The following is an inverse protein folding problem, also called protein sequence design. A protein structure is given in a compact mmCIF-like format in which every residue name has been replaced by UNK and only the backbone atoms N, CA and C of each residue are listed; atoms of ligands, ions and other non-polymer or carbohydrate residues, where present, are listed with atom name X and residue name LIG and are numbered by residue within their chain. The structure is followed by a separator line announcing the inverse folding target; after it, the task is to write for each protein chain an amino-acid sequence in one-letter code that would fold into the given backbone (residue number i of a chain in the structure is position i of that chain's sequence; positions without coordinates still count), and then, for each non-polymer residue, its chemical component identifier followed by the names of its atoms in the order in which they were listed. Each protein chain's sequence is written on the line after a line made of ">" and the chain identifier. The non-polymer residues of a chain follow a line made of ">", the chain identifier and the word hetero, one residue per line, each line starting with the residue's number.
data_IF_692395392264
#
_entry.id   IF_692395392264
#
_cell.length_a   1.000
_cell.length_b   1.000
_cell.length_c   1.000
_cell.angle_alpha   90.00
_cell.angle_beta   90.00
_cell.angle_gamma   90.00
#
_symmetry.space_group_name_H-M   'P 1'
#
loop_
_entity.id
_entity.type
_entity.pdbx_description
1 polymer ?
#
# COMPACT_ATOMS: atom_id res chain seq x y z
N UNK A 1 15.84 -4.41 9.55
CA UNK A 1 15.64 -4.29 8.07
C UNK A 1 15.88 -2.96 8.20
N UNK A 2 16.05 -2.73 6.56
CA UNK A 2 15.90 -1.26 6.36
C UNK A 2 14.83 -0.58 5.87
N UNK A 3 14.35 0.07 6.64
CA UNK A 3 12.85 0.56 6.01
C UNK A 3 12.62 1.28 4.84
N UNK A 4 11.69 1.65 4.04
CA UNK A 4 11.88 2.15 2.38
C UNK A 4 12.94 3.04 2.32
N UNK A 5 13.20 4.13 3.37
CA UNK A 5 14.66 4.96 3.25
C UNK A 5 16.40 3.61 3.36
N UNK A 6 16.09 3.26 3.73
CA UNK A 6 17.43 2.32 3.79
C UNK A 6 17.74 1.15 2.48
N UNK A 7 16.59 0.99 2.01
CA UNK A 7 16.39 0.46 0.33
C UNK A 7 16.71 1.25 -0.32
N UNK A 8 16.15 2.20 -0.10
CA UNK A 8 16.64 3.43 -0.96
C UNK A 8 18.40 3.78 -0.89
N UNK A 9 18.96 3.73 -0.01
CA UNK A 9 20.11 3.80 0.76
C UNK A 9 21.05 2.64 0.00
N UNK A 10 20.62 1.43 0.01
CA UNK A 10 20.97 0.44 -0.72
C UNK A 10 21.24 0.75 -2.36
N UNK A 11 20.11 0.84 -2.65
CA UNK A 11 20.22 1.57 -4.50
C UNK A 11 21.01 2.35 -4.49
N UNK A 12 21.07 3.64 -4.01
CA UNK A 12 21.94 4.99 -3.96
C UNK A 12 23.60 4.20 -3.92
N UNK A 13 24.07 3.51 -2.91
CA UNK A 13 25.37 2.56 -2.52
C UNK A 13 25.52 1.73 -4.10
N UNK A 14 24.63 0.94 -4.31
CA UNK A 14 24.48 0.35 -5.45
C UNK A 14 25.08 1.04 -6.87
N UNK A 15 25.04 2.51 -7.00
CA UNK A 15 25.12 3.47 -8.15
C UNK A 15 23.94 3.97 -8.67
N UNK A 16 22.78 3.58 -7.96
CA UNK A 16 21.78 4.42 -8.24
C UNK A 16 21.87 5.65 -8.28
N UNK A 17 20.95 6.62 -9.22
CA UNK A 17 21.24 7.87 -9.25
C UNK A 17 19.87 8.37 -9.31
N UNK A 18 18.84 8.17 -8.38
CA UNK A 18 17.24 8.15 -8.92
C UNK A 18 17.12 10.17 -8.63
N UNK A 19 16.45 9.88 -9.45
CA UNK A 19 15.21 11.15 -9.75
C UNK A 19 14.15 11.66 -8.76
N UNK A 20 14.36 12.93 -7.97
CA UNK A 20 13.17 13.61 -7.05
C UNK A 20 12.21 14.28 -7.08
N UNK A 21 11.44 13.81 -7.40
CA UNK A 21 10.08 15.03 -7.07
C UNK A 21 9.44 15.77 -5.60
N UNK A 22 10.01 16.85 -5.21
CA UNK A 22 9.97 17.48 -3.98
C UNK A 22 8.62 17.56 -4.11
N UNK A 23 7.86 17.36 -2.82
CA UNK A 23 6.19 18.62 -2.68
C UNK A 23 6.26 18.42 -1.24
N UNK A 24 5.39 19.60 -0.71
CA UNK A 24 5.10 20.15 0.40
C UNK A 24 4.28 21.37 0.22
N UNK A 25 2.96 21.03 1.34
CA UNK A 25 1.64 21.90 1.13
C UNK A 25 0.59 21.29 -0.21
N UNK A 26 -0.54 22.07 0.38
CA UNK A 26 -1.81 21.21 0.09
C UNK A 26 -2.66 22.03 -1.13
N UNK A 27 -2.31 23.44 -1.17
CA UNK A 27 -3.60 24.46 -1.84
C UNK A 27 -2.87 23.91 -3.28
N UNK A 28 -4.36 24.53 -3.58
CA UNK A 28 -4.49 24.69 -5.50
C UNK A 28 -3.90 24.99 -6.32
N UNK A 29 -3.43 25.21 -7.16
CA UNK A 29 -2.74 25.99 -8.30
C UNK A 29 -4.12 27.04 -8.76
N UNK A 30 -3.67 28.62 -8.60
CA UNK A 30 -4.87 29.40 -8.68
C UNK A 30 -4.94 29.29 -10.44
N UNK A 31 -3.96 29.01 -11.40
CA UNK A 31 -3.89 29.17 -12.39
C UNK A 31 -5.23 27.67 -13.46
N UNK A 32 -5.32 26.80 -12.38
CA UNK A 32 -5.93 25.46 -12.89
C UNK A 32 -4.86 24.37 -12.91
N UNK A 33 -5.25 23.29 -13.08
CA UNK A 33 -4.23 22.06 -13.18
C UNK A 33 -4.24 21.04 -12.00
N UNK A 34 -3.23 19.99 -11.99
CA UNK A 34 -3.03 19.11 -10.52
C UNK A 34 -1.35 19.57 -10.81
N UNK A 35 -0.99 19.76 -9.64
CA UNK A 35 0.46 19.90 -9.20
C UNK A 35 0.63 18.97 -7.90
N UNK A 36 2.09 18.77 -7.66
CA UNK A 36 2.80 18.67 -6.81
C UNK A 36 2.25 18.33 -5.76
N UNK A 37 1.32 19.79 -5.20
CA UNK A 37 0.39 19.32 -3.97
C UNK A 37 -1.09 18.66 -3.87
N UNK A 38 -0.88 18.09 -5.20
CA UNK A 38 -1.83 16.84 -5.02
C UNK A 38 -1.61 15.81 -4.02
N UNK A 39 0.14 15.18 -3.62
CA UNK A 39 0.24 14.53 -3.02
C UNK A 39 0.23 14.09 -1.66
N UNK A 40 -0.10 15.32 -0.76
CA UNK A 40 -0.49 15.71 0.37
C UNK A 40 -1.63 14.88 0.76
N UNK A 41 -1.33 14.43 2.18
CA UNK A 41 -2.67 14.03 2.58
C UNK A 41 -3.76 14.69 2.63
N UNK A 42 -3.31 15.82 2.89
CA UNK A 42 -4.77 17.24 2.88
C UNK A 42 -5.16 17.88 2.26
N UNK A 43 -5.12 17.41 0.70
CA UNK A 43 -5.29 18.11 -0.67
C UNK A 43 -6.90 17.30 -0.72
N UNK A 44 -7.93 18.04 -0.91
CA UNK A 44 -9.65 18.04 -0.71
C UNK A 44 -9.64 17.49 -2.24
N UNK A 45 -9.12 16.04 -2.08
CA UNK A 45 -9.47 15.28 -2.75
C UNK A 45 -10.53 13.64 -2.22
N UNK A 46 -11.92 14.22 -2.35
CA UNK A 46 -12.49 13.04 -1.61
C UNK A 46 -12.97 11.99 -2.17
N UNK A 47 -13.17 10.44 -1.21
CA UNK A 47 -13.29 9.55 -1.95
C UNK A 47 -13.96 8.32 -0.95
N UNK A 48 -14.54 7.35 -1.56
CA UNK A 48 -15.26 7.13 -0.30
C UNK A 48 -14.66 5.39 -0.28
N UNK A 49 -14.39 4.75 0.99
CA UNK A 49 -14.07 3.10 1.23
C UNK A 49 -14.62 2.72 1.92
N UNK A 50 -15.35 1.51 1.86
CA UNK A 50 -16.18 1.11 2.78
C UNK A 50 -17.58 1.62 3.13
N UNK A 51 -18.27 2.11 2.21
CA UNK A 51 -19.32 2.87 2.55
C UNK A 51 -19.10 4.07 3.02
N UNK A 52 -18.02 4.42 3.45
CA UNK A 52 -17.75 5.74 4.14
C UNK A 52 -17.20 6.95 3.57
N UNK A 53 -17.60 7.81 3.37
CA UNK A 53 -16.93 8.97 3.04
C UNK A 53 -15.79 9.90 3.63
N UNK A 54 -14.92 10.03 2.76
CA UNK A 54 -13.74 11.11 3.42
C UNK A 54 -13.13 12.43 2.76
N UNK A 55 -13.28 13.22 3.08
CA UNK A 55 -12.70 14.20 2.51
C UNK A 55 -11.51 14.60 2.27
N UNK A 56 -10.58 13.93 2.66
CA UNK A 56 -8.80 13.93 2.60
C UNK A 56 -8.22 12.73 3.00
N UNK A 57 -7.53 12.00 2.32
CA UNK A 57 -6.89 11.15 3.01
C UNK A 57 -6.23 11.09 4.32
N UNK A 58 -6.13 12.37 4.49
CA UNK A 58 -5.55 12.57 6.24
C UNK A 58 -7.45 11.93 6.76
N UNK A 59 -8.32 12.08 6.60
CA UNK A 59 -9.34 11.72 7.41
C UNK A 59 -9.55 10.14 7.49
N UNK A 60 -9.32 9.70 6.10
CA UNK A 60 -8.98 7.87 6.16
C UNK A 60 -8.01 7.43 7.47
N UNK A 61 -6.74 7.95 7.32
CA UNK A 61 -5.72 7.62 8.19
C UNK A 61 -6.47 8.02 9.46
N UNK A 62 -6.90 9.29 9.79
CA UNK A 62 -7.44 9.35 11.62
C UNK A 62 -8.13 8.23 11.87
N UNK A 63 -9.27 7.99 11.05
CA UNK A 63 -10.34 6.85 11.21
C UNK A 63 -9.47 5.64 11.27
N UNK A 64 -9.04 5.23 10.24
CA UNK A 64 -8.26 4.06 10.50
C UNK A 64 -7.13 3.95 12.00
N UNK A 65 -6.80 4.77 12.54
CA UNK A 65 -6.46 4.94 13.62
C UNK A 65 -7.16 4.94 14.80
N UNK A 66 -8.21 5.35 14.82
CA UNK A 66 -9.01 5.39 15.85
C UNK A 66 -10.00 4.06 16.11
N UNK A 67 -10.10 3.57 14.92
CA UNK A 67 -10.61 2.04 14.53
C UNK A 67 -9.19 0.86 15.39
N UNK A 68 -7.95 1.04 14.97
CA UNK A 68 -7.13 0.25 15.23
C UNK A 68 -7.34 0.41 17.39
N UNK A 69 -7.64 1.39 17.65
CA UNK A 69 -7.67 1.96 19.17
C UNK A 69 -9.26 1.39 19.95
N UNK A 70 -10.02 1.17 18.97
CA UNK A 70 -11.21 1.06 19.54
C UNK A 70 -11.50 2.38 20.16
N UNK A 71 -11.98 3.00 19.42
CA UNK A 71 -12.63 4.27 19.88
C UNK A 71 -12.65 5.23 18.77
N UNK A 72 -14.47 4.50 19.39
CA UNK A 72 -15.77 4.63 18.50
C UNK A 72 -16.37 6.09 18.67
N UNK A 73 -16.05 6.55 19.46
CA UNK A 73 -16.29 8.38 19.75
C UNK A 73 -15.41 9.35 19.41
N UNK A 74 -14.06 9.09 19.43
CA UNK A 74 -13.24 10.05 18.44
C UNK A 74 -13.14 9.65 16.85
N UNK A 75 -13.51 8.18 16.49
CA UNK A 75 -13.83 7.55 15.23
C UNK A 75 -14.99 8.74 14.29
N UNK A 76 -16.34 8.82 15.29
CA UNK A 76 -17.24 9.52 15.23
C UNK A 76 -16.99 11.44 14.67
N UNK A 77 -16.75 11.73 15.98
CA UNK A 77 -15.83 12.98 15.39
C UNK A 77 -15.42 13.34 14.11
N UNK A 78 -14.09 12.43 14.11
CA UNK A 78 -13.13 12.48 12.75
C UNK A 78 -14.40 12.37 11.77
N UNK A 79 -15.02 11.69 11.44
CA UNK A 79 -16.20 11.50 10.12
C UNK A 79 -17.22 12.54 9.82
N UNK A 80 -17.61 13.50 10.62
CA UNK A 80 -18.19 14.09 11.42
C UNK A 80 -17.54 15.59 10.66
N UNK A 81 -16.61 15.69 10.54
CA UNK A 81 -15.75 17.06 10.23
C UNK A 81 -15.31 16.75 8.85
N UNK A 82 -15.18 18.07 8.41
CA UNK A 82 -14.60 18.52 7.21
C UNK A 82 -13.76 18.67 7.23
N UNK A 83 -12.98 19.64 7.90
CA UNK A 83 -11.43 20.20 8.33
C UNK A 83 -10.46 19.30 8.63
N UNK A 84 -9.48 18.71 7.41
CA UNK A 84 -8.19 17.96 7.81
C UNK A 84 -7.22 18.28 9.33
N UNK A 85 -7.04 19.95 9.24
CA UNK A 85 -6.75 20.36 10.88
C UNK A 85 -7.35 19.48 11.73
N UNK A 86 -8.58 19.39 11.90
CA UNK A 86 -9.44 19.70 13.06
C UNK A 86 -9.50 17.90 13.35
N UNK A 87 -9.11 16.78 12.40
CA UNK A 87 -9.34 15.66 12.39
C UNK A 87 -7.97 15.24 12.51
N UNK A 88 -7.05 16.11 12.23
CA UNK A 88 -5.38 15.55 12.71
C UNK A 88 -5.07 15.66 14.28
N UNK A 89 -5.99 16.86 14.96
CA UNK A 89 -6.23 17.36 16.24
C UNK A 89 -6.62 15.78 16.93
N UNK A 90 -8.38 15.77 16.13
CA UNK A 90 -9.10 14.47 17.06
C UNK A 90 -8.02 13.28 16.96
N UNK A 91 -7.25 12.73 15.69
CA UNK A 91 -6.16 11.75 16.06
C UNK A 91 -5.51 11.77 17.31
N UNK A 92 -4.83 12.89 17.69
CA UNK A 92 -3.97 12.73 18.97
C UNK A 92 -4.59 12.60 20.49
N UNK A 93 -5.78 12.99 20.31
CA UNK A 93 -7.06 12.20 21.23
C UNK A 93 -7.13 10.84 21.54
N UNK A 94 -7.00 10.59 20.72
CA UNK A 94 -7.63 8.73 20.34
C UNK A 94 -7.05 7.72 21.68
N UNK A 95 -8.25 7.73 22.87
CA UNK A 95 -8.05 6.73 23.95
C UNK A 95 -7.21 5.36 23.66
N UNK A 96 -6.49 4.99 24.64
CA UNK A 96 -5.51 3.51 24.22
C UNK A 96 -4.55 3.54 23.83
N UNK A 97 -4.11 4.78 23.07
CA UNK A 97 -2.79 5.29 22.18
C UNK A 97 -1.62 4.24 22.54
N UNK A 98 -1.44 3.20 21.86
CA UNK A 98 0.19 2.81 21.89
C UNK A 98 0.66 3.25 20.01
N UNK A 99 2.27 3.64 20.53
CA UNK A 99 2.79 4.09 19.45
C UNK A 99 3.19 3.08 18.87
N UNK A 100 3.92 2.14 19.14
CA UNK A 100 4.45 0.56 18.82
C UNK A 100 3.29 0.27 17.69
N UNK A 101 2.56 -0.53 18.42
CA UNK A 101 0.96 -0.88 17.26
C UNK A 101 0.59 -0.01 15.97
N UNK A 102 0.55 1.41 16.46
CA UNK A 102 0.58 2.28 15.33
C UNK A 102 1.44 2.49 14.32
N UNK A 103 2.58 2.59 15.27
CA UNK A 103 4.00 2.41 13.97
C UNK A 103 3.57 0.64 12.97
N UNK A 104 3.34 -0.20 13.63
CA UNK A 104 3.24 -1.45 12.85
C UNK A 104 1.85 -1.25 12.01
N UNK A 105 0.94 -0.34 11.70
CA UNK A 105 -0.31 -0.17 10.89
C UNK A 105 -0.22 1.14 10.09
N UNK A 106 0.55 2.35 10.62
CA UNK A 106 0.58 3.57 10.06
C UNK A 106 0.33 3.57 8.57
N UNK A 107 1.90 2.62 8.15
CA UNK A 107 1.87 3.02 6.31
C UNK A 107 0.69 2.71 5.81
N UNK A 108 0.56 1.06 6.00
CA UNK A 108 -0.66 0.22 5.26
C UNK A 108 -2.08 1.12 5.24
N UNK A 109 -2.42 2.11 6.27
CA UNK A 109 -3.05 2.70 6.62
C UNK A 109 -3.15 3.79 5.26
N UNK A 110 -2.09 4.61 5.31
CA UNK A 110 -1.53 5.82 4.41
C UNK A 110 -1.97 4.99 2.79
N UNK A 111 -0.88 3.86 2.26
CA UNK A 111 -1.27 3.47 1.69
C UNK A 111 -2.86 3.21 1.02
N UNK A 112 -3.69 2.10 1.55
CA UNK A 112 -5.22 2.01 1.61
C UNK A 112 -5.55 3.74 1.28
N UNK A 113 -5.56 4.54 2.09
CA UNK A 113 -6.15 5.84 2.19
C UNK A 113 -6.25 6.55 0.69
N UNK A 114 -4.85 6.44 0.30
CA UNK A 114 -4.38 6.79 -1.15
C UNK A 114 -4.71 6.57 -1.99
N UNK A 115 -4.70 4.83 -1.93
CA UNK A 115 -5.01 4.25 -3.23
C UNK A 115 -6.63 4.19 -3.65
N UNK A 116 -7.49 4.47 -2.48
CA UNK A 116 -8.82 5.41 -2.45
C UNK A 116 -8.98 6.68 -3.26
N UNK A 117 -8.33 7.67 -2.56
CA UNK A 117 -8.02 8.99 -3.35
C UNK A 117 -7.83 8.90 -4.79
N UNK A 118 -6.59 8.27 -4.98
CA UNK A 118 -6.04 8.67 -6.33
C UNK A 118 -6.75 7.40 -7.14
N UNK A 119 -7.14 6.19 -6.63
CA UNK A 119 -8.04 5.31 -7.72
C UNK A 119 -9.22 6.26 -8.07
N UNK A 120 -9.96 6.94 -7.20
CA UNK A 120 -11.50 7.49 -7.54
C UNK A 120 -10.94 8.89 -7.85
N UNK A 121 -10.13 9.55 -8.61
CA UNK A 121 -10.14 10.70 -9.35
C UNK A 121 -9.12 10.84 -10.27
N UNK A 122 -9.50 10.86 -10.89
CA UNK A 122 -8.77 10.54 -12.50
C UNK A 122 -7.50 11.27 -13.12
N UNK A 123 -7.89 12.81 -12.66
CA UNK A 123 -6.90 13.43 -12.90
C UNK A 123 -5.46 13.23 -11.85
N UNK A 124 -6.04 13.61 -10.88
CA UNK A 124 -4.87 12.68 -9.56
C UNK A 124 -4.21 11.51 -9.61
N UNK A 125 -4.66 10.47 -10.21
CA UNK A 125 -4.27 9.29 -11.18
C UNK A 125 -3.34 9.26 -11.72
N UNK A 126 -3.38 10.17 -12.88
CA UNK A 126 -2.74 10.66 -13.98
C UNK A 126 -1.04 11.27 -13.12
N UNK A 127 -1.70 12.20 -12.89
CA UNK A 127 -0.37 12.78 -11.89
C UNK A 127 0.53 12.02 -11.67
N UNK A 128 -0.02 11.00 -10.50
CA UNK A 128 1.05 10.06 -9.82
C UNK A 128 1.25 9.25 -10.33
N UNK A 129 1.14 8.47 -11.52
CA UNK A 129 1.61 7.68 -12.91
C UNK A 129 2.30 8.04 -13.46
N UNK A 130 2.28 9.67 -13.73
CA UNK A 130 2.86 10.22 -14.63
C UNK A 130 4.22 10.70 -13.85
N UNK A 131 4.48 10.38 -12.81
CA UNK A 131 5.92 10.76 -11.72
C UNK A 131 6.88 9.73 -12.13
N UNK A 132 6.37 8.80 -13.00
CA UNK A 132 7.56 7.54 -13.76
C UNK A 132 8.21 6.85 -12.13
N UNK A 133 9.29 6.82 -12.00
CA UNK A 133 10.23 6.00 -10.76
C UNK A 133 10.91 7.02 -10.44
N UNK A 134 10.46 8.28 -10.30
CA UNK A 134 10.89 9.32 -9.29
C UNK A 134 10.99 9.12 -7.91
N UNK A 135 11.47 9.02 -7.19
CA UNK A 135 11.53 9.34 -5.52
C UNK A 135 10.61 9.97 -5.03
N UNK A 136 9.62 9.99 -4.50
CA UNK A 136 8.42 10.76 -4.11
C UNK A 136 8.83 11.34 -2.63
N UNK A 137 9.20 12.84 -2.40
CA UNK A 137 9.62 13.48 -1.67
C UNK A 137 8.93 14.39 -0.59
N UNK A 138 8.36 13.76 0.05
CA UNK A 138 7.28 15.20 1.25
C UNK A 138 8.40 15.90 1.67
N UNK A 139 8.93 16.94 1.51
CA UNK A 139 9.69 18.24 1.54
C UNK A 139 9.35 18.96 3.00
N UNK A 140 8.81 18.62 3.92
CA UNK A 140 8.27 19.32 5.16
C UNK A 140 9.30 19.26 6.29
N UNK A 141 9.67 20.34 6.65
CA UNK A 141 10.88 20.89 7.61
C UNK A 141 10.17 20.64 8.98
N UNK A 142 8.94 20.16 9.25
CA UNK A 142 8.33 20.46 10.47
C UNK A 142 7.74 18.80 10.48
N UNK A 143 8.13 17.94 9.72
CA UNK A 143 7.31 16.52 9.99
C UNK A 143 8.53 15.76 9.76
N UNK A 144 8.82 14.71 10.37
CA UNK A 144 10.13 13.61 10.25
C UNK A 144 9.68 12.70 10.35
N UNK A 145 8.42 12.46 10.07
CA UNK A 145 7.47 10.77 10.27
C UNK A 145 7.32 10.74 8.80
N UNK A 146 6.54 11.33 7.86
CA UNK A 146 5.99 11.10 6.69
C UNK A 146 6.89 12.37 6.19
N UNK A 147 7.50 13.13 6.26
CA UNK A 147 8.62 13.74 5.26
C UNK A 147 9.80 13.50 5.87
N UNK A 148 10.45 14.56 5.04
CA UNK A 148 12.07 13.90 5.61
C UNK A 148 12.54 15.27 6.38
N UNK A 149 11.89 16.20 7.44
CA UNK A 149 12.12 17.18 8.37
C UNK A 149 12.86 18.19 7.99
N UNK A 150 13.07 18.17 6.40
CA UNK A 150 13.79 19.54 5.92
C UNK A 150 12.72 20.16 4.78
N UNK A 151 12.87 21.68 4.35
CA UNK A 151 12.51 22.09 3.08
C UNK A 151 13.36 21.64 1.65
N UNK A 152 12.84 21.73 0.48
CA UNK A 152 13.09 21.36 -1.18
C UNK A 152 14.22 21.77 -1.09
N UNK A 153 14.34 23.18 -0.46
CA UNK A 153 15.91 24.40 -1.09
C UNK A 153 16.90 23.81 0.31
N UNK A 154 16.45 22.72 0.97
CA UNK A 154 18.37 22.66 2.16
C UNK A 154 19.01 21.72 1.41
N UNK A 155 20.35 21.69 1.36
CA UNK A 155 20.91 21.25 1.04
C UNK A 155 21.14 19.69 0.97
N UNK A 156 20.53 19.58 2.16
CA UNK A 156 20.77 17.71 2.40
C UNK A 156 19.26 17.74 1.89
N UNK A 157 18.32 18.10 1.02
CA UNK A 157 17.14 17.56 0.50
C UNK A 157 17.16 16.10 -0.41
N UNK A 158 18.18 16.59 -0.65
CA UNK A 158 18.86 15.19 -2.29
C UNK A 158 19.63 14.56 -1.91
N UNK A 159 20.13 14.09 -0.12
CA UNK A 159 20.53 13.60 0.02
C UNK A 159 20.36 12.40 0.90
N UNK A 160 19.52 11.31 0.89
CA UNK A 160 18.84 10.67 1.63
C UNK A 160 19.29 9.49 2.69
N UNK A 161 20.69 10.07 2.62
CA UNK A 161 21.20 9.27 4.21
C UNK A 161 21.75 10.80 5.13
N UNK A 162 21.30 11.96 4.61
CA UNK A 162 21.45 13.12 5.86
C UNK A 162 20.05 13.37 6.23
N UNK A 163 19.13 13.01 5.66
CA UNK A 163 17.47 13.61 6.08
C UNK A 163 17.40 13.31 7.24
N UNK A 164 16.70 13.94 8.37
CA UNK A 164 16.49 13.64 10.06
C UNK A 164 14.72 12.39 9.98
N UNK A 165 14.12 13.08 8.83
CA UNK A 165 12.88 12.23 8.65
C UNK A 165 12.98 11.28 7.35
N UNK A 166 12.04 9.67 7.74
CA UNK A 166 11.83 8.73 6.77
C UNK A 166 11.04 9.10 6.03
N UNK A 167 10.45 9.72 5.17
CA UNK A 167 9.48 10.25 4.03
C UNK A 167 8.80 8.86 4.01
N UNK A 168 7.77 8.28 5.03
CA UNK A 168 7.40 7.58 4.70
C UNK A 168 6.47 8.16 3.50
N UNK A 169 5.40 9.02 4.19
CA UNK A 169 4.40 9.40 2.67
C UNK A 169 5.07 9.18 1.00
N UNK A 170 6.24 9.66 1.22
CA UNK A 170 6.87 9.54 -0.56
C UNK A 170 6.38 8.12 -0.42
N UNK A 171 7.31 7.22 -0.15
CA UNK A 171 7.77 5.85 -0.06
C UNK A 171 6.13 5.03 -0.30
N UNK A 172 5.20 5.87 0.35
CA UNK A 172 3.69 4.94 0.40
C UNK A 172 2.88 5.49 -0.80
N UNK A 173 3.21 7.03 -1.60
CA UNK A 173 2.56 7.30 -3.10
C UNK A 173 3.35 6.53 -3.80
N UNK A 174 4.65 5.93 -3.70
CA UNK A 174 4.75 5.30 -4.54
C UNK A 174 4.75 3.44 -4.71
N UNK A 175 4.02 3.10 -3.31
CA UNK A 175 3.71 2.01 -3.45
C UNK A 175 1.90 2.12 -4.20
N UNK A 176 1.36 3.20 -4.02
CA UNK A 176 -0.11 3.98 -4.57
C UNK A 176 0.17 3.33 -6.18
N UNK A 177 1.43 4.10 -6.24
CA UNK A 177 1.75 4.64 -8.13
C UNK A 177 1.70 2.98 -8.49
N UNK A 178 2.25 2.08 -7.51
CA UNK A 178 2.55 0.71 -8.08
C UNK A 178 1.31 -0.04 -8.40
N UNK A 179 0.40 0.03 -6.94
CA UNK A 179 -0.83 -0.75 -6.93
C UNK A 179 -2.04 -0.26 -8.20
N UNK A 180 -1.69 1.06 -8.44
CA UNK A 180 -2.41 1.53 -9.58
C UNK A 180 -2.57 0.96 -10.83
N UNK A 181 -0.98 1.16 -11.30
CA UNK A 181 -0.41 0.23 -12.57
C UNK A 181 -1.00 -1.17 -12.33
N UNK A 182 -0.84 -1.73 -11.73
CA UNK A 182 -1.72 -3.34 -11.70
C UNK A 182 -2.91 -3.27 -11.78
N UNK A 183 -3.75 -2.43 -11.13
CA UNK A 183 -4.96 -2.27 -11.39
C UNK A 183 -5.53 -2.11 -12.84
N UNK A 184 -4.29 -1.20 -13.59
CA UNK A 184 -5.09 -0.97 -14.87
C UNK A 184 -4.80 -2.01 -16.34
N UNK A 185 -3.74 -2.90 -15.29
CA UNK A 185 -3.65 -3.98 -16.57
C UNK A 185 -2.34 -4.00 -17.28
N UNK A 186 -1.39 -3.38 -16.60
CA UNK A 186 0.26 -3.99 -16.92
C UNK A 186 0.38 -5.39 -16.30
N UNK A 187 0.60 -6.01 -17.43
CA UNK A 187 1.02 -7.47 -16.31
C UNK A 187 2.02 -7.99 -15.83
N UNK A 188 2.24 -8.03 -14.66
CA UNK A 188 3.25 -8.88 -14.12
C UNK A 188 4.41 -9.65 -14.98
N UNK A 189 5.43 -9.49 -15.06
CA UNK A 189 6.11 -10.46 -16.21
C UNK A 189 6.21 -11.51 -15.72
N UNK A 190 5.09 -12.71 -16.27
CA UNK A 190 5.18 -14.21 -15.86
C UNK A 190 6.22 -14.76 -16.57
N UNK A 191 7.25 -15.51 -16.01
CA UNK A 191 8.22 -16.46 -16.76
C UNK A 191 7.28 -17.60 -16.84
N UNK A 192 7.09 -17.69 -18.25
CA UNK A 192 7.21 -19.40 -18.63
C UNK A 192 7.11 -20.49 -18.11
N UNK A 193 6.52 -21.10 -17.04
CA UNK A 193 6.65 -22.48 -16.56
C UNK A 193 6.74 -23.56 -17.92
N UNK A 194 7.19 -24.46 -17.86
CA UNK A 194 7.33 -25.36 -18.78
C UNK A 194 5.65 -26.32 -18.57
N UNK A 195 4.92 -27.13 -19.28
CA UNK A 195 4.15 -27.50 -18.96
C UNK A 195 3.99 -29.14 -18.23
N UNK A 196 3.29 -28.63 -17.18
CA UNK A 196 2.92 -29.78 -16.14
C UNK A 196 1.90 -30.69 -16.79
N UNK A 197 1.74 -32.08 -16.41
CA UNK A 197 0.39 -32.47 -16.56
C UNK A 197 -0.72 -32.85 -16.07
N UNK A 198 -2.07 -32.88 -16.39
CA UNK A 198 -2.87 -32.68 -15.98
C UNK A 198 -3.14 -33.14 -14.28
N UNK A 199 -3.54 -32.04 -14.00
CA UNK A 199 -3.99 -31.87 -12.28
C UNK A 199 -5.09 -32.45 -12.02
N UNK A 200 -5.87 -32.88 -11.08
CA UNK A 200 -6.97 -33.39 -10.45
C UNK A 200 -7.31 -32.22 -10.12
N UNK A 201 -8.32 -31.54 -10.28
CA UNK A 201 -8.84 -30.55 -8.93
C UNK A 201 -9.18 -30.69 -7.80
N UNK A 202 -9.52 -31.82 -7.35
CA UNK A 202 -9.95 -32.05 -6.15
C UNK A 202 -8.91 -31.95 -4.71
N UNK A 203 -7.63 -31.95 -5.37
CA UNK A 203 -6.48 -32.17 -4.54
C UNK A 203 -5.61 -30.85 -4.77
N UNK A 204 -6.01 -29.54 -5.29
CA UNK A 204 -5.31 -28.32 -5.36
C UNK A 204 -5.80 -27.35 -4.09
N UNK A 205 -4.12 -27.27 -3.67
CA UNK A 205 -4.38 -26.17 -2.43
C UNK A 205 -3.14 -25.15 -2.42
N UNK A 206 -3.53 -24.15 -2.34
CA UNK A 206 -2.85 -22.93 -2.70
C UNK A 206 -1.74 -22.87 -1.13
N UNK A 207 -0.76 -23.10 -1.34
CA UNK A 207 0.03 -23.16 -0.10
C UNK A 207 0.70 -21.82 -0.26
N UNK A 208 0.97 -20.98 0.57
CA UNK A 208 1.40 -19.83 1.51
C UNK A 208 2.42 -19.77 2.41
N UNK A 209 3.54 -19.20 1.70
CA UNK A 209 4.86 -18.45 2.67
C UNK A 209 4.85 -17.63 3.19
N UNK A 210 4.96 -16.46 3.80
CA UNK A 210 5.71 -15.52 4.20
C UNK A 210 6.79 -15.32 5.10
N UNK A 211 7.55 -14.49 4.80
CA UNK A 211 8.76 -13.84 5.35
C UNK A 211 8.79 -12.55 5.74
N UNK A 212 9.23 -12.23 7.25
CA UNK A 212 9.38 -11.06 7.68
C UNK A 212 9.90 -10.26 7.03
N UNK A 213 10.45 -8.59 6.54
CA UNK A 213 11.39 -8.13 5.85
C UNK A 213 12.85 -7.83 6.49
N UNK A 214 13.11 -8.54 7.66
CA UNK A 214 14.30 -8.49 7.81
C UNK A 214 15.46 -9.62 7.89
N UNK A 215 14.73 -10.95 6.97
CA UNK A 215 15.43 -11.98 7.26
C UNK A 215 14.92 -13.11 8.36
N UNK A 216 13.54 -13.43 8.49
CA UNK A 216 13.28 -14.41 9.25
C UNK A 216 13.05 -15.66 8.55
N UNK A 217 13.25 -16.91 8.72
CA UNK A 217 12.79 -17.89 8.15
C UNK A 217 11.32 -17.81 7.84
N UNK A 218 11.18 -18.53 6.50
CA UNK A 218 10.28 -18.35 5.73
C UNK A 218 8.79 -19.36 6.61
N UNK A 219 7.83 -18.57 6.96
CA UNK A 219 7.00 -19.57 7.91
C UNK A 219 5.94 -19.82 6.91
N UNK A 220 5.65 -21.13 6.93
CA UNK A 220 4.65 -21.71 6.15
C UNK A 220 3.08 -21.29 6.73
N UNK A 221 2.05 -20.87 6.14
CA UNK A 221 0.66 -20.13 6.47
C UNK A 221 -0.16 -21.42 6.10
N UNK A 222 -1.30 -21.91 6.83
CA UNK A 222 -2.51 -22.79 6.16
C UNK A 222 -2.67 -22.85 4.95
N UNK A 223 -2.57 -24.13 4.60
CA UNK A 223 -3.31 -24.01 3.21
C UNK A 223 -4.39 -23.65 3.02
N UNK A 224 -5.00 -22.42 1.75
CA UNK A 224 -6.42 -22.17 1.43
C UNK A 224 -7.05 -23.58 0.53
N UNK A 225 -8.21 -23.49 0.25
CA UNK A 225 -8.71 -24.24 -0.29
C UNK A 225 -8.99 -23.32 -1.54
N UNK A 226 -8.94 -23.95 -2.66
CA UNK A 226 -9.67 -23.28 -4.81
C UNK A 226 -10.81 -23.54 -4.73
N UNK A 227 -11.59 -22.85 -4.98
CA UNK A 227 -12.77 -22.49 -5.73
C UNK A 227 -13.08 -22.47 -6.76
N UNK A 228 -14.24 -23.13 -7.59
CA UNK A 228 -14.81 -23.19 -8.90
C UNK A 228 -15.51 -22.08 -9.85
N UNK A 229 -15.43 -21.04 -8.56
CA UNK A 229 -16.07 -19.53 -8.96
C UNK A 229 -15.70 -18.40 -8.72
N UNK A 230 -15.67 -17.42 -9.26
CA UNK A 230 -15.08 -16.07 -9.07
C UNK A 230 -16.06 -15.37 -7.80
N UNK A 231 -16.97 -15.65 -7.76
CA UNK A 231 -18.15 -15.57 -6.56
C UNK A 231 -18.01 -16.02 -5.43
N UNK A 232 -17.04 -16.90 -4.90
CA UNK A 232 -16.71 -17.40 -3.64
C UNK A 232 -16.10 -16.42 -2.85
N UNK A 233 -16.26 -17.07 -1.47
CA UNK A 233 -15.34 -15.86 -0.92
C UNK A 233 -14.01 -15.98 -0.91
N UNK A 234 -13.64 -14.60 -0.73
CA UNK A 234 -12.84 -14.18 -0.07
C UNK A 234 -11.67 -14.53 0.79
N UNK A 235 -10.72 -15.18 0.99
CA UNK A 235 -10.24 -15.92 2.29
C UNK A 235 -9.42 -14.63 2.68
N UNK A 236 -9.82 -14.43 4.27
CA UNK A 236 -8.97 -13.89 5.19
C UNK A 236 -8.01 -14.41 5.85
N UNK A 237 -6.70 -13.90 5.53
CA UNK A 237 -5.44 -14.46 6.15
C UNK A 237 -4.98 -13.59 7.02
N UNK A 238 -4.91 -13.91 8.12
CA UNK A 238 -3.93 -12.97 9.25
C UNK A 238 -2.66 -13.40 9.78
N UNK A 239 -1.27 -12.96 8.24
CA UNK A 239 -0.01 -12.64 8.78
C UNK A 239 0.14 -12.74 10.00
N UNK A 240 1.59 -13.65 10.64
CA UNK A 240 2.19 -13.46 11.67
C UNK A 240 2.16 -12.19 12.38
N UNK A 241 2.44 -11.05 11.53
CA UNK A 241 2.86 -9.54 11.88
C UNK A 241 1.43 -8.81 11.89
N UNK A 242 0.23 -9.47 11.92
CA UNK A 242 -1.25 -9.21 12.37
C UNK A 242 -1.10 -8.08 10.91
N UNK A 243 -0.54 -8.45 9.77
CA UNK A 243 -1.48 -7.99 8.43
C UNK A 243 -2.37 -9.09 7.83
N UNK A 244 -3.53 -8.40 7.32
CA UNK A 244 -4.67 -8.94 7.06
C UNK A 244 -4.58 -9.29 5.18
N UNK A 245 -4.79 -10.20 4.83
CA UNK A 245 -4.51 -10.14 3.14
C UNK A 245 -6.37 -11.10 2.94
N UNK A 246 -6.64 -10.64 1.78
CA UNK A 246 -7.43 -11.28 1.22
C UNK A 246 -7.80 -11.93 -0.10
N UNK A 247 -7.38 -12.94 0.51
CA UNK A 247 -7.01 -13.85 -1.25
C UNK A 247 -7.96 -14.63 -1.57
N UNK A 248 -8.20 -14.12 -3.20
CA UNK A 248 -8.99 -15.33 -3.73
C UNK A 248 -8.55 -15.99 -4.93
N UNK A 249 -8.44 -17.32 -5.28
CA UNK A 249 -8.12 -18.26 -6.16
C UNK A 249 -9.17 -19.09 -6.68
N UNK A 250 -9.68 -19.19 -7.93
CA UNK A 250 -10.62 -19.60 -8.57
C UNK A 250 -9.83 -20.41 -10.46
N UNK A 251 -10.80 -21.59 -10.63
CA UNK A 251 -10.32 -21.79 -11.67
C UNK A 251 -11.30 -21.64 -12.71
N UNK A 252 -10.91 -20.98 -13.88
CA UNK A 252 -11.97 -20.73 -15.37
C UNK A 252 -11.34 -21.91 -16.04
N UNK A 253 -12.69 -22.78 -16.49
CA UNK A 253 -13.10 -23.92 -17.71
C UNK A 253 -11.41 -24.93 -16.97
N UNK A 254 -11.62 -25.22 -15.72
CA UNK A 254 -10.65 -26.18 -15.20
C UNK A 254 -8.76 -26.66 -15.25
N UNK A 255 -8.48 -25.47 -15.99
CA UNK A 255 -7.64 -25.13 -16.48
C UNK A 255 -6.88 -23.48 -16.23
N UNK A 256 -7.68 -22.76 -16.27
CA UNK A 256 -6.94 -21.27 -15.99
C UNK A 256 -7.31 -20.90 -14.58
N UNK A 257 -5.68 -20.73 -13.69
CA UNK A 257 -6.21 -20.42 -12.50
C UNK A 257 -6.00 -18.81 -12.07
N UNK A 258 -7.02 -18.10 -11.69
CA UNK A 258 -7.26 -16.96 -11.29
C UNK A 258 -6.55 -17.00 -9.52
N UNK A 259 -5.79 -15.87 -9.68
CA UNK A 259 -5.26 -15.96 -8.05
C UNK A 259 -5.14 -14.38 -7.69
N UNK A 260 -6.23 -13.69 -6.64
CA UNK A 260 -5.73 -11.85 -6.44
C UNK A 260 -5.57 -12.14 -5.05
N UNK A 261 -4.67 -11.36 -5.20
CA UNK A 261 -4.63 -11.03 -3.17
C UNK A 261 -4.78 -9.51 -3.62
N UNK A 262 -5.58 -8.89 -2.01
CA UNK A 262 -6.05 -8.13 -1.76
C UNK A 262 -5.09 -7.41 -0.05
N UNK A 263 -4.84 -6.09 -0.21
CA UNK A 263 -4.71 -5.92 1.39
C UNK A 263 -5.66 -4.71 1.75
N UNK A 264 -6.74 -4.95 2.43
CA UNK A 264 -7.44 -3.51 2.69
C UNK A 264 -8.22 -3.07 1.58
N UNK A 265 -8.85 -3.97 0.94
CA UNK A 265 -9.84 -3.80 -0.94
C UNK A 265 -9.05 -3.57 -1.82
N UNK A 266 -7.30 -3.49 -1.46
CA UNK A 266 -6.17 -2.74 -2.57
C UNK A 266 -5.43 -3.98 -3.17
N UNK A 267 -5.42 -4.58 -4.60
CA UNK A 267 -5.30 -5.25 -5.37
C UNK A 267 -3.28 -5.41 -5.23
N UNK A 268 -2.80 -6.02 -4.44
CA UNK A 268 -1.20 -6.36 -3.95
C UNK A 268 -1.03 -6.93 -5.40
N UNK A 269 -1.30 -7.81 -5.60
CA UNK A 269 -0.95 -8.84 -6.39
C UNK A 269 -2.30 -9.55 -7.71
N UNK A 270 -1.91 -10.07 -8.82
CA UNK A 270 -3.04 -10.54 -9.41
C UNK A 270 -2.13 -11.56 -10.83
N UNK A 271 -2.88 -12.99 -10.70
CA UNK A 271 -2.04 -14.18 -11.91
C UNK A 271 -3.43 -14.66 -12.22
N UNK A 272 -3.22 -14.87 -13.78
CA UNK A 272 -3.94 -15.77 -14.49
C UNK A 272 -2.62 -16.65 -15.16
N UNK A 273 -3.06 -18.21 -15.43
CA UNK A 273 -2.48 -18.75 -15.97
C UNK A 273 -2.33 -20.47 -15.81
N UNK A 274 -2.09 -21.14 -16.44
CA UNK A 274 -3.14 -22.80 -16.72
C UNK A 274 -1.87 -23.88 -16.07
N UNK A 275 -0.92 -23.49 -15.38
CA UNK A 275 0.27 -24.50 -14.54
C UNK A 275 0.11 -24.10 -13.01
N UNK A 276 1.28 -24.75 -12.39
CA UNK A 276 1.63 -24.38 -10.93
C UNK A 276 2.37 -23.35 -11.02
N UNK A 277 1.50 -22.08 -10.37
CA UNK A 277 2.60 -20.64 -10.23
C UNK A 277 3.07 -20.82 -8.99
N UNK A 278 3.91 -20.01 -8.97
CA UNK A 278 4.53 -19.23 -7.87
C UNK A 278 4.65 -17.43 -8.15
N UNK A 279 3.64 -16.84 -7.35
CA UNK A 279 3.00 -15.47 -7.34
C UNK A 279 4.05 -14.93 -6.01
N UNK A 280 4.66 -14.40 -5.88
CA UNK A 280 5.65 -13.55 -4.94
C UNK A 280 5.39 -12.01 -5.14
N UNK A 281 4.92 -11.26 -3.75
CA UNK A 281 4.49 -9.96 -3.67
C UNK A 281 5.22 -9.78 -2.48
N UNK A 282 4.82 -8.31 -2.00
CA UNK A 282 5.03 -7.48 -0.83
C UNK A 282 3.96 -7.26 -0.46
N UNK A 283 3.30 -7.11 1.09
CA UNK A 283 2.55 -6.82 1.67
C UNK A 283 3.04 -5.02 1.72
N UNK A 284 1.52 -3.83 1.96
CA UNK A 284 2.03 -2.84 2.60
C UNK A 284 2.96 -2.77 3.80
N UNK A 285 2.90 -3.53 4.72
CA UNK A 285 3.99 -3.88 5.65
C UNK A 285 5.39 -4.29 5.44
N UNK A 286 5.53 -4.03 3.58
CA UNK A 286 6.52 -5.03 3.17
C UNK A 286 7.15 -6.35 3.00
N UNK A 287 6.27 -7.10 3.91
CA UNK A 287 6.65 -8.56 4.27
C UNK A 287 6.57 -9.57 2.77
N UNK A 288 7.24 -10.18 2.53
CA UNK A 288 7.22 -11.07 1.42
C UNK A 288 6.42 -12.35 1.87
N UNK A 289 5.74 -12.09 0.68
CA UNK A 289 4.41 -13.29 0.51
C UNK A 289 4.82 -14.21 -0.97
N UNK A 290 4.82 -15.43 -0.73
CA UNK A 290 4.83 -16.33 -1.80
C UNK A 290 3.70 -17.36 -1.70
N UNK A 291 2.88 -17.42 -2.60
CA UNK A 291 1.87 -18.13 -3.00
C UNK A 291 2.43 -19.08 -4.41
N UNK A 292 2.08 -20.47 -3.69
CA UNK A 292 2.40 -21.18 -4.59
C UNK A 292 1.07 -22.23 -5.01
N UNK A 293 0.31 -22.43 -5.81
CA UNK A 293 -0.07 -24.17 -6.67
C UNK A 293 0.55 -25.17 -5.88
N UNK A 294 0.03 -25.51 -5.09
CA UNK A 294 0.53 -27.67 -4.79
C UNK A 294 -0.27 -28.25 -5.50
N UNK A 295 -0.50 -29.40 -5.95
CA UNK A 295 -1.37 -30.66 -6.17
C UNK A 295 -0.41 -31.85 -6.49
#
# INVERSE_FOLDING_TARGET
>A
MSPPLADLHARIAAGEQPEFLFFWGHRHNKRGGVTAACLSQWFPAGFTLDDVYYHTAEHYMMAAKARLFDDAAILAQILANADPRSVKALGRKIKGYDDARWQAHRYCAVVAGNVGKFGQNAALQQFLLATGDKVLVEASPVDAIWGIGLDQAHPDAAHPARWPGLNLLGFALMDVRGALRRQLGEPARVHPAQPAGQVHTDELHLALRFALPHGGDWQTLPALPLTHDAATPLHTLVLPNHETLEISAWLEDEHLLHLQVRQHGVVLAQLQTEGAPTLAFRTFGHAAVECRLLG
#
